data_IF_037119944542
#
_entry.id   IF_037119944542
#
_cell.length_a   1.000
_cell.length_b   1.000
_cell.length_c   1.000
_cell.angle_alpha   90.00
_cell.angle_beta   90.00
_cell.angle_gamma   90.00
#
_symmetry.space_group_name_H-M   'P 1'
#
loop_
_entity.id
_entity.type
_entity.pdbx_description
1 polymer ?
#
# COMPACT_ATOMS: atom_id res chain seq x y z
N UNK A 1 -13.83 19.34 6.12
CA UNK A 1 -13.11 17.74 7.30
C UNK A 1 -14.12 16.09 6.64
N UNK A 2 -15.56 16.17 6.38
CA UNK A 2 -15.63 15.16 5.91
C UNK A 2 -15.23 14.81 4.77
N UNK A 3 -15.48 15.33 3.31
CA UNK A 3 -14.55 15.50 2.11
C UNK A 3 -13.46 14.89 2.28
N UNK A 4 -12.56 16.07 3.25
CA UNK A 4 -11.10 15.32 3.11
C UNK A 4 -10.94 13.88 3.69
N UNK A 5 -11.48 13.41 4.82
CA UNK A 5 -11.63 11.95 4.55
C UNK A 5 -12.25 11.24 3.31
N UNK A 6 -13.23 11.29 2.78
CA UNK A 6 -13.65 10.37 1.90
C UNK A 6 -12.75 10.64 0.88
N UNK A 7 -11.86 11.94 0.47
CA UNK A 7 -10.50 11.49 -0.33
C UNK A 7 -9.32 10.64 0.21
N UNK A 8 -9.52 11.07 1.29
CA UNK A 8 -8.17 9.77 2.44
C UNK A 8 -8.69 8.49 1.91
N UNK A 9 -9.95 8.38 2.29
CA UNK A 9 -10.42 6.78 1.72
C UNK A 9 -10.54 6.39 0.08
N UNK A 10 -10.79 7.11 -0.97
CA UNK A 10 -10.80 7.10 -1.95
C UNK A 10 -10.01 6.86 -3.11
N UNK A 11 -8.60 7.33 -2.20
CA UNK A 11 -7.03 7.28 -2.82
C UNK A 11 -6.54 5.63 -1.87
N UNK A 12 -6.47 5.94 -0.76
CA UNK A 12 -5.84 4.87 0.23
C UNK A 12 -6.03 3.44 -0.22
N UNK A 13 -7.40 3.60 -0.08
CA UNK A 13 -7.87 1.74 -0.04
C UNK A 13 -7.83 1.32 -2.03
N UNK A 14 -8.14 2.34 -2.40
CA UNK A 14 -7.62 1.46 -4.34
C UNK A 14 -6.26 1.16 -4.21
N UNK A 15 -5.46 2.33 -3.72
CA UNK A 15 -4.10 2.26 -4.10
C UNK A 15 -3.73 0.61 -3.20
N UNK A 16 -4.15 0.84 -1.90
CA UNK A 16 -3.68 -0.22 -1.34
C UNK A 16 -4.22 -1.81 -1.49
N UNK A 17 -5.15 -1.48 -2.53
CA UNK A 17 -6.09 -3.31 -2.90
C UNK A 17 -4.54 -3.46 -4.06
N UNK A 18 -4.43 -2.23 -4.57
CA UNK A 18 -3.81 -2.86 -6.32
C UNK A 18 -2.17 -2.98 -5.59
N UNK A 19 -1.66 -2.70 -4.18
CA UNK A 19 -0.08 -2.54 -3.93
C UNK A 19 -0.40 -4.40 -3.42
N UNK A 20 -1.21 -5.03 -2.86
CA UNK A 20 -1.15 -5.84 -2.15
C UNK A 20 -2.00 -7.23 -3.36
N UNK A 21 -2.82 -7.16 -4.16
CA UNK A 21 -2.99 -7.76 -5.64
C UNK A 21 -1.57 -7.93 -6.88
N UNK A 22 -0.85 -6.43 -7.16
CA UNK A 22 0.13 -6.70 -7.81
C UNK A 22 1.28 -7.39 -7.30
N UNK A 23 1.42 -6.89 -5.64
CA UNK A 23 3.05 -7.10 -5.30
C UNK A 23 3.00 -8.61 -4.75
N UNK A 24 1.63 -9.03 -4.12
CA UNK A 24 1.90 -10.31 -4.10
C UNK A 24 1.64 -11.62 -5.30
N UNK A 25 1.34 -11.21 -6.25
CA UNK A 25 1.33 -11.18 -7.70
C UNK A 25 2.65 -11.83 -8.20
N UNK A 26 3.40 -10.61 -7.71
CA UNK A 26 4.80 -9.95 -8.14
C UNK A 26 5.81 -10.98 -7.88
N UNK A 27 5.55 -11.06 -6.32
CA UNK A 27 6.48 -11.92 -4.72
C UNK A 27 6.08 -13.30 -5.97
N UNK A 28 5.18 -13.93 -5.73
CA UNK A 28 4.77 -15.17 -6.28
C UNK A 28 5.47 -15.76 -7.79
N UNK A 29 5.03 -14.84 -8.44
CA UNK A 29 6.08 -14.94 -9.54
C UNK A 29 7.64 -14.71 -9.52
N UNK A 30 8.53 -13.83 -8.96
CA UNK A 30 9.65 -13.97 -8.90
C UNK A 30 9.96 -15.24 -7.86
N UNK A 31 9.33 -15.95 -6.79
CA UNK A 31 10.15 -16.93 -6.01
C UNK A 31 9.45 -18.13 -6.54
N UNK A 32 8.39 -18.30 -6.89
CA UNK A 32 7.46 -19.45 -7.42
C UNK A 32 7.95 -20.23 -8.75
N UNK A 33 7.79 -19.02 -9.62
CA UNK A 33 8.13 -19.36 -10.91
C UNK A 33 9.47 -19.38 -11.31
N UNK A 34 9.71 -20.28 -12.33
CA UNK A 34 11.38 -20.51 -12.95
C UNK A 34 11.41 -20.00 -14.17
N UNK A 35 12.11 -18.91 -14.33
CA UNK A 35 12.43 -18.21 -15.41
C UNK A 35 13.73 -17.36 -15.71
N UNK A 36 13.77 -16.95 -16.75
CA UNK A 36 15.20 -16.60 -17.18
C UNK A 36 14.84 -14.68 -16.61
N UNK A 37 15.79 -14.40 -15.95
CA UNK A 37 16.13 -12.71 -15.47
C UNK A 37 14.70 -12.28 -14.04
N UNK A 38 14.32 -13.12 -13.75
CA UNK A 38 13.92 -13.12 -12.32
C UNK A 38 14.36 -12.50 -10.86
N UNK A 39 15.68 -12.74 -10.63
CA UNK A 39 16.86 -12.22 -9.95
C UNK A 39 16.75 -10.82 -10.26
N UNK A 40 17.38 -10.37 -11.60
CA UNK A 40 17.02 -9.26 -11.97
C UNK A 40 16.09 -7.87 -11.69
N UNK A 41 14.95 -8.55 -11.78
CA UNK A 41 13.81 -8.18 -11.43
C UNK A 41 13.79 -7.83 -10.22
N UNK A 42 13.34 -9.02 -9.41
CA UNK A 42 13.57 -8.64 -7.67
C UNK A 42 14.62 -7.37 -7.45
N UNK A 43 15.64 -7.24 -7.65
CA UNK A 43 16.85 -6.61 -7.74
C UNK A 43 15.85 -4.96 -8.52
N UNK A 44 15.43 -4.50 -9.54
CA UNK A 44 14.97 -3.46 -10.04
C UNK A 44 14.11 -3.06 -9.08
N UNK A 45 13.45 -3.99 -8.63
CA UNK A 45 11.93 -3.34 -7.49
C UNK A 45 12.81 -3.02 -5.95
N UNK A 46 13.79 -3.67 -5.62
CA UNK A 46 14.92 -3.32 -4.72
C UNK A 46 15.54 -1.77 -4.86
N UNK A 47 16.02 -1.54 -6.17
CA UNK A 47 16.60 -0.39 -6.37
C UNK A 47 15.46 0.44 -6.30
N UNK A 48 13.95 0.20 -6.54
CA UNK A 48 12.97 0.86 -6.45
C UNK A 48 12.89 1.60 -5.05
N UNK A 49 13.47 0.85 -3.95
CA UNK A 49 13.26 1.88 -2.51
C UNK A 49 14.26 2.60 -2.10
N UNK A 50 15.53 2.59 -2.82
CA UNK A 50 15.89 3.62 -2.80
C UNK A 50 15.88 4.82 -3.57
N UNK A 51 14.78 5.46 -3.87
CA UNK A 51 14.53 6.22 -4.52
C UNK A 51 13.81 7.26 -3.84
N UNK A 52 13.96 8.74 -3.23
CA UNK A 52 13.66 9.02 -2.43
C UNK A 52 12.46 10.06 -2.84
N UNK A 53 11.12 10.12 -2.45
CA UNK A 53 9.75 10.16 -3.00
C UNK A 53 9.65 11.40 -3.20
N UNK A 54 10.59 12.31 -2.98
CA UNK A 54 10.75 14.18 -3.19
C UNK A 54 10.56 14.26 -4.52
N UNK A 55 12.03 13.49 -5.18
CA UNK A 55 12.85 13.27 -6.54
C UNK A 55 11.48 13.67 -7.81
N UNK A 56 11.00 12.73 -7.47
CA UNK A 56 9.77 11.82 -8.58
C UNK A 56 8.70 13.05 -8.28
N UNK A 57 8.40 13.76 -7.56
CA UNK A 57 7.23 14.98 -7.51
C UNK A 57 7.29 15.75 -8.68
N UNK A 58 7.92 16.56 -8.74
CA UNK A 58 8.15 17.44 -9.99
C UNK A 58 7.85 16.61 -11.49
N UNK A 59 8.83 15.57 -11.77
CA UNK A 59 8.69 15.16 -12.82
C UNK A 59 6.95 14.37 -12.91
N UNK A 60 6.74 13.29 -11.67
CA UNK A 60 5.48 12.76 -12.06
C UNK A 60 4.29 14.15 -12.22
N UNK A 61 4.51 15.13 -11.61
CA UNK A 61 3.38 16.43 -11.80
C UNK A 61 3.72 16.78 -13.00
N UNK A 62 4.71 17.07 -13.95
CA UNK A 62 4.83 17.17 -15.30
C UNK A 62 3.73 16.28 -15.86
N UNK A 63 4.19 15.03 -15.98
CA UNK A 63 3.35 13.61 -16.33
C UNK A 63 1.75 14.03 -16.15
N UNK A 64 1.46 13.76 -14.81
CA UNK A 64 0.27 13.96 -15.12
C UNK A 64 -0.55 15.81 -15.14
N UNK A 65 -0.03 16.46 -15.34
CA UNK A 65 -0.38 17.60 -16.10
C UNK A 65 -0.67 17.74 -17.73
N UNK A 66 0.12 16.13 -18.06
CA UNK A 66 0.47 16.22 -19.70
C UNK A 66 -0.99 15.29 -20.23
N UNK A 67 -0.86 14.41 -19.20
CA UNK A 67 -2.28 12.89 -19.19
C UNK A 67 -3.47 14.24 -18.44
N UNK A 68 -3.35 15.39 -18.28
CA UNK A 68 -4.71 15.97 -17.67
C UNK A 68 -5.74 14.91 -16.85
N UNK A 69 -4.78 14.51 -15.90
CA UNK A 69 -5.03 13.86 -14.89
C UNK A 69 -4.87 15.08 -13.57
N UNK A 70 -4.34 15.62 -13.06
CA UNK A 70 -4.52 17.28 -12.46
C UNK A 70 -5.83 17.54 -12.24
N UNK A 71 -6.06 17.90 -10.63
CA UNK A 71 -7.65 17.97 -10.26
C UNK A 71 -8.49 17.15 -9.52
N UNK A 72 -7.75 15.82 -9.87
CA UNK A 72 -8.21 14.31 -9.45
C UNK A 72 -8.00 13.44 -8.81
N UNK A 73 -8.33 12.53 -8.32
CA UNK A 73 -7.47 11.73 -7.40
C UNK A 73 -6.31 10.47 -7.63
N UNK A 74 -6.51 10.47 -8.68
CA UNK A 74 -6.16 9.37 -10.02
C UNK A 74 -4.28 9.59 -9.72
N UNK A 75 -3.56 10.75 -9.75
CA UNK A 75 -1.98 11.17 -9.66
C UNK A 75 -1.68 10.30 -8.03
N UNK A 76 -2.87 9.96 -7.05
CA UNK A 76 -2.72 9.72 -5.68
C UNK A 76 -2.47 8.34 -5.88
N UNK A 77 -3.89 7.67 -6.54
CA UNK A 77 -3.66 5.97 -6.82
C UNK A 77 -2.72 5.34 -7.39
N UNK A 78 -2.08 6.66 -8.13
CA UNK A 78 -1.02 5.96 -9.40
C UNK A 78 0.25 5.83 -8.26
N UNK A 79 0.62 6.78 -7.77
CA UNK A 79 1.50 7.51 -7.37
C UNK A 79 1.75 6.00 -6.10
N UNK A 80 0.80 6.12 -5.32
CA UNK A 80 0.78 5.59 -4.27
C UNK A 80 1.34 4.09 -4.21
N UNK A 81 0.56 3.39 -5.49
CA UNK A 81 0.50 2.20 -5.85
C UNK A 81 2.16 1.94 -6.48
N UNK A 82 2.52 3.03 -6.97
CA UNK A 82 3.72 2.78 -7.26
C UNK A 82 4.93 2.71 -6.45
N UNK A 83 5.06 3.39 -5.20
CA UNK A 83 5.86 3.89 -4.60
C UNK A 83 5.96 2.53 -3.24
N UNK A 84 4.37 2.31 -3.31
CA UNK A 84 4.29 0.88 -2.18
C UNK A 84 4.74 -0.36 -3.00
N UNK A 85 4.82 -0.62 -4.26
CA UNK A 85 5.07 -1.83 -5.03
C UNK A 85 6.46 -2.42 -4.37
N UNK A 86 7.60 -1.78 -4.93
CA UNK A 86 9.49 -2.41 -4.51
C UNK A 86 9.09 -2.98 -2.87
N UNK A 87 8.58 -2.06 -1.53
CA UNK A 87 8.35 -2.58 -0.31
C UNK A 87 8.07 -3.99 -0.39
N UNK A 88 6.52 -4.17 -0.95
CA UNK A 88 5.42 -4.99 -1.01
C UNK A 88 6.32 -6.36 -1.95
N UNK A 89 6.35 -5.90 -2.91
CA UNK A 89 7.31 -7.08 -3.71
C UNK A 89 8.30 -8.01 -2.95
N UNK A 90 9.39 -7.14 -2.38
CA UNK A 90 10.31 -7.64 -1.67
C UNK A 90 10.17 -8.83 -0.76
N UNK A 91 9.19 -7.85 0.71
CA UNK A 91 8.75 -8.55 1.51
C UNK A 91 7.54 -10.22 0.92
N UNK A 92 6.63 -9.62 0.01
CA UNK A 92 6.31 -10.90 -0.51
C UNK A 92 7.15 -12.30 -0.72
N UNK A 93 7.94 -11.86 -2.16
CA UNK A 93 9.46 -12.39 -2.24
C UNK A 93 9.66 -12.96 -1.27
N UNK A 94 10.46 -12.82 -0.28
CA UNK A 94 10.76 -13.12 0.94
C UNK A 94 9.80 -14.33 2.18
N UNK A 95 8.21 -14.00 2.22
CA UNK A 95 7.77 -14.84 2.49
C UNK A 95 7.13 -15.83 1.48
N UNK A 96 7.20 -15.79 0.23
CA UNK A 96 7.01 -17.18 -0.61
C UNK A 96 7.87 -18.40 -0.86
N UNK A 97 9.23 -17.58 -0.60
CA UNK A 97 10.81 -18.39 -0.26
C UNK A 97 10.55 -19.58 0.92
N UNK A 98 10.61 -19.08 1.71
CA UNK A 98 10.10 -19.55 3.13
C UNK A 98 8.83 -20.83 3.11
N UNK A 99 8.05 -20.55 1.71
CA UNK A 99 6.82 -21.89 1.17
C UNK A 99 7.99 -23.24 1.10
N UNK A 100 7.47 -24.35 0.93
CA UNK A 100 8.54 -25.69 0.25
C UNK A 100 7.51 -25.57 -0.96
N UNK A 101 8.45 -25.44 -1.92
CA UNK A 101 8.07 -25.66 -3.47
C UNK A 101 7.51 -26.85 -4.09
N UNK A 102 7.58 -27.93 -3.33
CA UNK A 102 6.79 -29.13 -3.52
C UNK A 102 5.58 -29.16 -3.28
N UNK A 103 4.62 -28.17 -2.64
CA UNK A 103 3.05 -27.54 -2.45
C UNK A 103 2.74 -27.02 -4.30
N UNK A 104 3.97 -26.34 -4.72
CA UNK A 104 3.36 -25.83 -6.03
C UNK A 104 4.09 -26.94 -6.94
N UNK A 105 4.47 -27.96 -6.89
CA UNK A 105 4.74 -28.89 -7.91
C UNK A 105 4.32 -30.08 -7.81
N UNK A 106 3.68 -30.56 -6.67
CA UNK A 106 2.43 -31.26 -6.32
C UNK A 106 0.93 -30.75 -7.11
N UNK A 107 0.59 -28.85 -6.80
CA UNK A 107 -0.82 -28.48 -7.55
C UNK A 107 -0.09 -28.52 -8.98
N UNK A 108 0.90 -28.39 -9.75
CA UNK A 108 1.55 -28.21 -10.81
C UNK A 108 1.33 -30.30 -11.28
N UNK A 109 1.39 -30.95 -10.86
CA UNK A 109 1.34 -32.47 -11.24
C UNK A 109 -0.49 -32.76 -10.79
N UNK A 110 -1.44 -31.73 -10.11
CA UNK A 110 -2.82 -31.74 -10.23
C UNK A 110 -3.31 -31.37 -11.41
N UNK A 111 -2.31 -30.42 -12.62
CA UNK A 111 -2.79 -29.83 -13.28
C UNK A 111 -3.18 -28.35 -12.85
N UNK A 112 -3.19 -28.14 -11.89
CA UNK A 112 -3.38 -26.91 -11.95
C UNK A 112 -2.58 -25.89 -12.65
N UNK A 113 -3.43 -24.77 -13.32
CA UNK A 113 -2.33 -23.26 -13.94
C UNK A 113 -2.27 -22.92 -12.94
N UNK A 114 -0.34 -21.58 -13.52
CA UNK A 114 -0.24 -21.02 -12.78
C UNK A 114 -1.05 -19.97 -11.72
N UNK A 115 -2.27 -19.44 -12.20
CA UNK A 115 -2.75 -18.44 -11.94
C UNK A 115 -3.96 -19.50 -11.21
N UNK A 116 -4.44 -20.47 -11.06
CA UNK A 116 -5.23 -21.80 -9.98
C UNK A 116 -4.08 -21.33 -8.75
N UNK A 117 -2.70 -22.00 -9.27
CA UNK A 117 -1.79 -22.25 -7.95
C UNK A 117 -1.89 -20.55 -7.16
N UNK A 118 -1.87 -19.90 -8.06
CA UNK A 118 -1.56 -18.56 -7.54
C UNK A 118 -3.24 -18.03 -6.24
N UNK A 119 -3.99 -17.97 -6.95
CA UNK A 119 -5.01 -17.62 -6.12
C UNK A 119 -5.94 -18.56 -5.59
N UNK A 120 -5.48 -19.52 -5.33
CA UNK A 120 -6.42 -21.23 -4.73
C UNK A 120 -5.17 -21.95 -3.57
N UNK A 121 -4.03 -21.07 -3.56
CA UNK A 121 -3.02 -22.23 -3.11
C UNK A 121 -1.96 -20.72 -2.43
N UNK A 122 -1.12 -20.19 -2.98
CA UNK A 122 -0.45 -19.26 -3.17
C UNK A 122 -0.66 -17.62 -2.15
N UNK A 123 -2.00 -17.16 -2.53
CA UNK A 123 -2.69 -16.44 -2.30
C UNK A 123 -3.42 -16.47 -0.84
N UNK A 124 -3.81 -17.46 -0.56
CA UNK A 124 -4.35 -17.63 0.77
C UNK A 124 -3.50 -18.39 2.07
N UNK A 125 -2.13 -19.01 1.67
CA UNK A 125 -0.98 -19.01 2.29
C UNK A 125 -0.76 -18.05 2.71
N UNK A 126 -0.39 -16.98 2.31
CA UNK A 126 0.11 -15.91 2.59
C UNK A 126 -0.65 -14.75 3.16
N UNK A 127 -1.65 -15.32 3.49
CA UNK A 127 -3.02 -14.37 4.27
C UNK A 127 -2.47 -13.26 5.13
N UNK A 128 -1.66 -14.14 6.17
CA UNK A 128 -1.67 -13.37 7.51
C UNK A 128 0.03 -12.37 6.84
N UNK A 129 0.63 -12.90 5.86
CA UNK A 129 1.56 -12.09 5.32
C UNK A 129 0.51 -10.64 4.35
N UNK A 130 0.07 -10.37 3.91
CA UNK A 130 -0.66 -9.79 3.29
C UNK A 130 -1.70 -8.70 4.27
N UNK A 131 -2.25 -9.25 5.64
CA UNK A 131 -2.40 -8.50 6.37
C UNK A 131 -1.56 -7.77 6.93
N UNK A 132 -0.13 -8.42 7.60
CA UNK A 132 0.99 -7.53 8.02
C UNK A 132 1.49 -6.35 6.88
N UNK A 133 1.91 -6.36 5.54
CA UNK A 133 1.92 -5.86 4.90
C UNK A 133 0.85 -4.43 4.17
N UNK A 134 -0.51 -5.23 4.57
CA UNK A 134 -1.62 -4.34 4.23
C UNK A 134 -1.53 -2.96 4.98
N UNK A 135 -1.26 -3.30 6.67
CA UNK A 135 -1.25 -2.45 7.63
C UNK A 135 0.11 -1.45 7.56
N UNK A 136 1.14 -2.06 7.44
CA UNK A 136 1.92 -1.20 7.09
C UNK A 136 1.92 -0.38 5.88
N UNK A 137 1.51 -0.27 4.80
CA UNK A 137 1.15 0.05 3.83
C UNK A 137 0.32 0.95 3.85
N UNK A 138 -1.00 0.88 4.50
CA UNK A 138 -1.79 1.85 4.94
C UNK A 138 -1.50 3.12 6.02
N UNK A 139 -0.51 2.68 6.65
CA UNK A 139 -0.23 3.63 7.71
C UNK A 139 0.66 4.58 6.65
N UNK A 140 1.57 4.30 5.78
CA UNK A 140 2.48 4.90 4.97
C UNK A 140 1.54 6.26 3.98
N UNK A 141 0.35 5.09 3.24
CA UNK A 141 -0.23 6.09 2.63
C UNK A 141 -1.46 7.00 3.11
N UNK A 142 -1.93 6.50 4.60
CA UNK A 142 -2.84 7.67 4.99
C UNK A 142 -2.21 8.84 5.96
N UNK A 143 -0.72 8.46 5.97
CA UNK A 143 0.18 9.28 6.75
C UNK A 143 1.09 10.51 5.78
N UNK A 144 0.55 9.98 4.37
CA UNK A 144 1.31 10.70 3.42
C UNK A 144 1.09 11.81 3.46
N UNK A 145 1.61 13.06 3.90
CA UNK A 145 1.15 14.34 3.10
C UNK A 145 1.82 15.25 2.14
N UNK A 146 3.29 14.67 1.54
CA UNK A 146 3.84 15.11 0.82
C UNK A 146 3.36 15.23 -0.62
N UNK A 147 3.01 14.19 -0.74
CA UNK A 147 1.98 13.30 -2.53
C UNK A 147 1.16 14.03 -2.43
N UNK A 148 0.21 14.03 -1.50
CA UNK A 148 -1.18 14.49 -1.36
C UNK A 148 -0.88 16.17 -1.38
N UNK A 149 -0.06 16.91 -0.91
CA UNK A 149 -0.03 17.84 -0.83
C UNK A 149 0.46 18.70 -2.18
N UNK A 150 1.09 17.90 -2.94
CA UNK A 150 2.02 18.04 -4.31
C UNK A 150 0.63 17.71 -5.37
N UNK A 151 -0.17 17.06 -5.30
CA UNK A 151 -1.12 16.35 -6.22
C UNK A 151 -2.26 16.93 -6.35
N UNK A 152 -2.99 17.05 -5.07
CA UNK A 152 -4.25 17.74 -4.45
C UNK A 152 -4.49 19.52 -4.29
N UNK A 153 -4.28 19.84 -6.43
CA UNK A 153 -4.17 21.07 -6.48
C UNK A 153 -5.46 21.91 -5.83
N UNK A 154 -6.48 21.60 -5.97
CA UNK A 154 -7.93 21.94 -5.48
C UNK A 154 -8.34 21.68 -4.37
N UNK A 155 -8.84 22.36 -3.14
CA UNK A 155 -9.42 22.04 -1.86
C UNK A 155 -10.61 21.14 -1.85
N UNK A 156 -11.04 20.84 -2.61
CA UNK A 156 -12.42 19.87 -3.09
C UNK A 156 -11.06 18.27 -3.02
N UNK A 157 -10.06 18.21 -3.01
CA UNK A 157 -9.24 17.11 -3.76
C UNK A 157 -8.37 16.60 -2.85
N UNK A 158 -8.09 17.71 -1.42
CA UNK A 158 -7.30 17.31 -0.74
C UNK A 158 -7.44 16.14 0.43
N UNK A 159 -6.55 15.60 0.70
CA UNK A 159 -6.68 14.69 1.65
C UNK A 159 -6.83 14.96 2.61
N UNK A 160 -7.23 14.17 4.15
CA UNK A 160 -7.53 14.46 5.69
C UNK A 160 -5.97 15.03 6.19
N UNK A 161 -4.67 14.96 5.83
CA UNK A 161 -3.40 15.24 6.10
C UNK A 161 -3.44 16.60 5.56
N UNK A 162 -3.63 17.04 4.42
CA UNK A 162 -3.38 18.44 3.59
C UNK A 162 -4.52 19.04 4.34
N UNK A 163 -5.57 18.58 4.24
CA UNK A 163 -6.58 19.16 4.91
C UNK A 163 -6.35 20.21 6.49
N UNK A 164 -5.71 19.04 7.19
CA UNK A 164 -5.14 19.55 8.15
C UNK A 164 -4.49 20.79 8.94
N UNK A 165 -3.91 21.26 7.62
CA UNK A 165 -3.03 22.66 7.45
C UNK A 165 -3.63 23.41 7.60
N UNK A 166 -5.10 23.65 6.87
CA UNK A 166 -5.83 24.55 6.39
C UNK A 166 -6.29 25.52 8.27
N UNK A 167 -5.80 24.01 9.38
CA UNK A 167 -6.51 24.94 10.42
C UNK A 167 -4.98 25.74 11.22
N UNK A 168 -3.71 26.27 9.78
CA UNK A 168 -2.88 26.72 10.04
C UNK A 168 -3.48 28.06 9.21
N UNK A 169 -3.21 29.19 9.55
CA UNK A 169 -3.60 30.57 9.00
C UNK A 169 -2.45 30.97 8.31
N UNK A 170 -2.51 31.85 7.14
CA UNK A 170 -1.33 32.24 6.35
C UNK A 170 0.01 32.76 7.07
N UNK A 171 -0.56 33.25 7.85
CA UNK A 171 0.76 34.21 9.15
C UNK A 171 0.99 33.58 10.43
N UNK A 172 0.65 31.81 10.57
CA UNK A 172 0.92 31.22 11.69
C UNK A 172 -0.21 31.08 12.65
N UNK A 173 -1.26 31.91 12.94
CA UNK A 173 -1.78 31.89 13.32
C UNK A 173 -2.56 30.63 13.21
N UNK A 174 -2.71 29.74 14.27
CA UNK A 174 -3.33 27.97 14.51
C UNK A 174 -4.50 28.17 15.46
N UNK A 175 -5.57 27.90 15.01
CA UNK A 175 -6.70 27.57 15.64
C UNK A 175 -6.50 25.79 16.13
N UNK A 176 -5.87 26.13 17.35
CA UNK A 176 -5.28 24.78 18.50
C UNK A 176 -6.89 23.86 18.73
N UNK A 177 -7.75 24.69 19.02
CA UNK A 177 -9.21 23.47 19.23
C UNK A 177 -9.66 23.02 18.09
N UNK A 178 -10.17 23.74 16.65
CA UNK A 178 -10.39 23.10 15.25
C UNK A 178 -9.29 22.02 15.32
N UNK A 179 -7.80 22.29 15.43
CA UNK A 179 -7.07 21.72 14.84
C UNK A 179 -6.63 20.45 15.33
N UNK A 180 -6.90 20.32 16.78
CA UNK A 180 -6.63 19.31 18.07
C UNK A 180 -8.15 18.33 18.13
N UNK A 181 -9.24 18.83 17.64
CA UNK A 181 -9.80 18.16 17.61
C UNK A 181 -10.46 17.28 16.31
N UNK A 182 -9.96 17.89 15.28
CA UNK A 182 -9.60 16.88 13.89
C UNK A 182 -7.85 16.02 13.62
N UNK A 183 -6.97 16.16 14.55
CA UNK A 183 -6.14 15.17 14.68
C UNK A 183 -6.63 14.27 15.63
N UNK A 184 -7.48 14.14 16.82
CA UNK A 184 -8.26 13.66 17.73
C UNK A 184 -9.12 12.40 16.73
N UNK A 185 -10.10 12.93 15.71
CA UNK A 185 -10.85 12.31 14.86
C UNK A 185 -9.45 11.19 13.29
N UNK A 186 -8.87 11.58 13.00
CA UNK A 186 -7.91 10.75 12.28
C UNK A 186 -7.03 9.83 13.33
N UNK A 187 -6.74 10.75 14.52
CA UNK A 187 -6.27 9.32 15.28
C UNK A 187 -7.11 8.50 16.20
N UNK A 188 -8.27 8.76 16.18
CA UNK A 188 -9.22 7.74 16.39
C UNK A 188 -9.42 6.71 15.16
N UNK A 189 -9.61 7.12 14.38
CA UNK A 189 -9.78 6.16 12.90
C UNK A 189 -8.76 5.37 12.64
N UNK A 190 -7.26 5.57 12.71
CA UNK A 190 -5.91 5.00 12.92
C UNK A 190 -6.32 4.16 13.76
N UNK A 191 -6.26 4.14 15.04
CA UNK A 191 -6.49 3.17 15.80
C UNK A 191 -7.53 2.67 15.76
N UNK A 192 -8.90 2.67 15.47
CA UNK A 192 -9.83 1.42 15.21
C UNK A 192 -9.26 1.13 13.98
N UNK A 193 -8.73 1.14 13.13
CA UNK A 193 -7.86 0.29 12.08
C UNK A 193 -6.80 -0.48 12.49
N UNK A 194 -6.08 0.21 13.30
CA UNK A 194 -4.88 -0.72 13.93
C UNK A 194 -5.38 -1.86 14.72
N UNK A 195 -6.42 -1.52 16.02
CA UNK A 195 -7.11 -2.81 16.98
C UNK A 195 -8.02 -3.60 15.92
N UNK A 196 -8.79 -3.39 14.77
CA UNK A 196 -9.36 -4.34 14.18
C UNK A 196 -8.44 -5.03 13.64
N UNK A 197 -7.46 -4.72 12.76
CA UNK A 197 -5.96 -5.37 11.92
C UNK A 197 -5.70 -6.35 12.86
N UNK A 198 -4.52 -5.66 14.03
CA UNK A 198 -4.23 -6.38 14.49
C UNK A 198 -4.80 -7.27 15.60
N UNK A 199 -5.63 -7.39 15.76
CA UNK A 199 -6.54 -8.48 16.39
C UNK A 199 -6.21 -9.88 15.46
N UNK A 200 -6.77 -9.55 14.01
CA UNK A 200 -6.55 -10.60 13.04
C UNK A 200 -5.53 -11.35 12.89
N UNK A 201 -4.49 -10.55 12.66
CA UNK A 201 -2.73 -10.75 13.10
C UNK A 201 -2.21 -11.56 14.40
N UNK A 202 -2.57 -11.05 15.05
CA UNK A 202 -2.65 -12.43 16.41
C UNK A 202 -3.27 -13.36 16.23
N UNK A 203 -4.67 -13.86 15.91
CA UNK A 203 -5.13 -15.08 15.39
C UNK A 203 -4.67 -15.47 14.45
N UNK A 204 -4.45 -15.18 13.78
CA UNK A 204 -3.75 -15.97 12.42
C UNK A 204 -2.70 -16.59 12.68
N UNK A 205 -1.28 -15.75 14.07
CA UNK A 205 -0.28 -16.17 14.26
C UNK A 205 -0.59 -17.04 15.31
N UNK A 206 -1.46 -16.75 16.07
CA UNK A 206 -1.85 -18.16 17.05
C UNK A 206 -2.40 -19.74 15.85
N UNK A 207 -3.13 -19.59 15.73
CA UNK A 207 -3.84 -20.66 14.64
C UNK A 207 -2.76 -21.12 14.26
N UNK A 208 -1.45 -20.76 13.33
CA UNK A 208 -0.02 -21.30 12.74
C UNK A 208 0.52 -21.77 13.77
N UNK A 209 0.65 -21.60 14.67
CA UNK A 209 1.65 -21.98 16.04
C UNK A 209 1.17 -23.35 16.89
N UNK A 210 -0.28 -24.13 16.61
CA UNK A 210 -1.07 -24.64 17.49
C UNK A 210 -1.69 -25.92 16.37
N UNK A 211 -0.96 -25.65 15.15
CA UNK A 211 -0.72 -27.00 13.79
C UNK A 211 0.39 -27.66 14.00
N UNK A 212 1.55 -27.21 14.80
CA UNK A 212 2.88 -28.04 14.79
C UNK A 212 2.73 -28.85 15.68
#
# INVERSE_FOLDING_TARGET
MATYLQNSLLTVVPALALIIVLGTAAGFALEVLVWKGRQTTLLLFLAGIMIPGQMILLPLFTVYFNLHLTGTLWPLIITYTATGLPLTVFMMATYFRAIPKTVFEAAAMDGASVIRSFVSIGFPMMRNSVLTIALVQFFFLWNDLLIALTFTTDDAQRTVQVGLLNFTGQFGVVEYGPTFAAICINVLLILAIYIFLNQRVMRGLAAGAVKG
#
